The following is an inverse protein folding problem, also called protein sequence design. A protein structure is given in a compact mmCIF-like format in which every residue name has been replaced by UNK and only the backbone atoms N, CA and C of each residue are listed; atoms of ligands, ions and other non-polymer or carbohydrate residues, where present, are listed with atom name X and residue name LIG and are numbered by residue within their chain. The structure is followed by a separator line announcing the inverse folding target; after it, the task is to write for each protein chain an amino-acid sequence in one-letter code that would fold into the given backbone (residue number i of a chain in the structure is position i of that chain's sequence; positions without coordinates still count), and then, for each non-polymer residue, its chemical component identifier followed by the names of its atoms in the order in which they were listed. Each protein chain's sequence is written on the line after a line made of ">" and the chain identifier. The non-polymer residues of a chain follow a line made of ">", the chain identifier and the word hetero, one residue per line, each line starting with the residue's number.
data_IF_825424795884
#
_entry.id   IF_825424795884
#
_cell.length_a   1.000
_cell.length_b   1.000
_cell.length_c   1.000
_cell.angle_alpha   90.00
_cell.angle_beta   90.00
_cell.angle_gamma   90.00
#
_symmetry.space_group_name_H-M   'P 1'
#
loop_
_entity.id
_entity.type
_entity.pdbx_description
1 polymer ?
#
# COMPACT_ATOMS: atom_id res chain seq x y z
N UNK A 1 -5.00 -6.31 -9.91
CA UNK A 1 -5.12 -5.60 -8.34
C UNK A 1 -3.95 -5.51 -8.13
N UNK A 2 -4.18 -4.34 -6.67
CA UNK A 2 -2.94 -3.72 -5.86
C UNK A 2 -3.11 -3.73 -4.70
N UNK A 3 -2.09 -4.87 -3.83
CA UNK A 3 -1.80 -4.86 -2.69
C UNK A 3 -1.15 -3.74 -1.70
N UNK A 4 -1.38 -2.39 -1.32
CA UNK A 4 -0.86 -1.67 -0.45
C UNK A 4 -0.65 -1.91 1.06
N UNK A 5 0.52 -1.20 1.32
CA UNK A 5 1.11 -1.33 2.88
C UNK A 5 1.98 0.06 3.19
N UNK A 6 1.78 0.53 4.42
CA UNK A 6 3.01 1.40 4.77
C UNK A 6 3.26 1.54 6.17
N UNK A 7 4.76 0.99 5.67
CA UNK A 7 6.11 0.81 7.28
C UNK A 7 6.26 1.80 7.66
N UNK A 8 6.88 2.37 8.57
CA UNK A 8 7.44 3.53 9.41
C UNK A 8 6.41 4.38 9.87
N UNK A 9 5.14 3.81 10.39
CA UNK A 9 3.58 5.41 11.05
C UNK A 9 4.37 5.68 12.44
N UNK A 10 5.42 5.16 13.06
CA UNK A 10 5.79 5.76 14.32
C UNK A 10 6.68 6.75 14.33
N UNK A 11 7.29 7.68 14.83
CA UNK A 11 8.52 7.77 14.91
C UNK A 11 10.00 7.27 15.87
N UNK A 12 10.75 7.28 15.07
CA UNK A 12 12.03 6.77 15.26
C UNK A 12 13.08 7.47 15.22
N UNK A 13 13.72 8.23 16.29
CA UNK A 13 15.09 8.99 16.59
C UNK A 13 14.69 10.82 16.23
N UNK A 14 13.28 10.82 16.83
CA UNK A 14 12.99 12.25 16.04
C UNK A 14 12.28 12.63 14.86
N UNK A 15 12.23 11.53 14.07
CA UNK A 15 11.68 11.43 12.54
C UNK A 15 11.00 10.72 12.10
N UNK A 16 9.88 10.74 11.50
CA UNK A 16 9.15 9.76 10.24
C UNK A 16 10.29 9.24 9.36
N UNK A 17 10.00 8.22 8.52
CA UNK A 17 10.53 7.60 7.72
C UNK A 17 9.44 6.62 7.27
N UNK A 18 8.24 6.76 6.99
CA UNK A 18 6.66 6.02 6.02
C UNK A 18 7.24 5.75 4.86
N UNK A 19 7.24 4.52 4.18
CA UNK A 19 7.15 4.22 2.76
C UNK A 19 6.06 3.47 2.50
N UNK A 20 6.00 3.60 2.17
CA UNK A 20 4.55 3.17 1.04
C UNK A 20 5.03 1.75 -0.24
N UNK A 21 4.34 1.12 0.17
CA UNK A 21 4.99 -0.11 -1.23
C UNK A 21 3.14 -0.56 -2.03
N UNK A 22 3.06 -0.62 -3.25
CA UNK A 22 2.16 -0.88 -4.33
C UNK A 22 2.60 -1.80 -4.60
N UNK A 23 1.91 -3.38 -4.64
CA UNK A 23 2.57 -5.02 -5.47
C UNK A 23 1.40 -5.02 -6.15
N UNK A 24 1.29 -4.37 -7.36
CA UNK A 24 0.71 -4.98 -8.86
C UNK A 24 1.09 -6.68 -9.04
N UNK A 25 -0.35 -7.25 -8.81
CA UNK A 25 -0.26 -8.78 -8.72
C UNK A 25 -1.24 -9.34 -9.23
N UNK A 26 -1.20 -10.86 -10.00
CA UNK A 26 -2.59 -11.76 -10.38
C UNK A 26 -2.57 -12.56 -9.27
N UNK A 27 -3.71 -12.96 -8.58
CA UNK A 27 -4.26 -13.81 -7.75
C UNK A 27 -5.48 -14.36 -8.47
N UNK A 28 -5.39 -15.24 -7.46
CA UNK A 28 -6.64 -16.05 -7.71
C UNK A 28 -7.17 -15.79 -5.94
N UNK A 29 -8.39 -16.42 -5.38
CA UNK A 29 -9.45 -16.18 -4.11
C UNK A 29 -8.33 -16.70 -2.99
N UNK A 30 -7.38 -17.35 -3.42
CA UNK A 30 -6.15 -18.37 -2.53
C UNK A 30 -5.07 -18.16 -2.09
N UNK A 31 -4.22 -17.26 -3.68
CA UNK A 31 -2.94 -17.06 -3.68
C UNK A 31 -2.40 -16.03 -4.70
N UNK A 32 -1.55 -15.87 -4.44
CA UNK A 32 -1.04 -14.96 -5.73
C UNK A 32 -0.08 -15.50 -6.77
N UNK A 33 -0.37 -15.14 -8.08
CA UNK A 33 0.08 -16.31 -9.10
C UNK A 33 1.10 -15.53 -10.06
N UNK A 34 1.13 -14.61 -9.55
CA UNK A 34 2.51 -13.72 -10.23
C UNK A 34 2.69 -12.07 -9.78
N UNK A 35 3.40 -11.25 -9.51
CA UNK A 35 4.11 -10.16 -9.26
C UNK A 35 4.19 -9.66 -10.05
N UNK A 36 3.54 -8.53 -10.83
CA UNK A 36 3.95 -7.91 -12.15
C UNK A 36 4.77 -6.76 -12.42
N UNK A 37 4.40 -6.03 -10.74
CA UNK A 37 4.93 -4.79 -10.34
C UNK A 37 5.42 -4.17 -9.47
N UNK A 38 6.12 -3.51 -8.80
CA UNK A 38 5.91 -2.90 -7.66
C UNK A 38 6.48 -1.49 -7.98
N UNK A 39 5.95 -0.62 -6.71
CA UNK A 39 6.21 0.86 -6.99
C UNK A 39 5.85 0.97 -5.49
N UNK A 40 6.61 2.73 -5.46
CA UNK A 40 7.43 2.76 -3.89
C UNK A 40 7.52 4.27 -3.54
N UNK A 41 7.11 4.85 -2.43
CA UNK A 41 7.36 6.18 -2.35
C UNK A 41 7.80 6.39 -0.50
N UNK A 42 8.57 7.61 -0.27
CA UNK A 42 8.82 7.77 0.77
C UNK A 42 8.20 8.92 1.55
N UNK A 43 8.24 9.38 2.32
CA UNK A 43 7.82 10.60 3.34
C UNK A 43 8.43 10.84 5.05
N UNK A 44 8.77 12.07 5.18
CA UNK A 44 9.70 11.82 6.49
C UNK A 44 7.95 12.98 7.16
N UNK A 45 6.75 12.74 7.01
CA UNK A 45 6.22 13.76 7.40
C UNK A 45 5.37 12.48 8.36
N UNK A 46 4.63 13.57 9.69
CA UNK A 46 4.31 12.46 10.33
C UNK A 46 2.70 12.12 9.62
N UNK A 47 2.12 10.65 10.55
CA UNK A 47 1.13 10.07 9.52
C UNK A 47 0.01 10.71 10.08
N UNK A 48 -0.25 11.59 8.78
CA UNK A 48 -1.91 11.92 9.06
C UNK A 48 -2.95 11.13 7.69
N UNK A 49 -4.12 11.18 7.93
CA UNK A 49 -5.35 10.31 7.21
C UNK A 49 -4.57 10.81 5.75
N UNK A 50 -4.55 12.03 5.50
CA UNK A 50 -3.69 12.84 4.01
C UNK A 50 -2.83 12.59 3.76
N UNK A 51 -1.82 12.25 4.84
CA UNK A 51 -0.17 11.88 4.01
C UNK A 51 -0.03 10.66 4.16
N UNK A 52 -0.94 9.95 4.42
CA UNK A 52 -0.96 8.46 4.33
C UNK A 52 -1.68 8.01 2.87
N UNK A 53 -2.83 8.92 2.61
CA UNK A 53 -3.35 8.66 1.54
C UNK A 53 -2.65 8.88 0.18
N UNK A 54 -1.88 10.03 0.19
CA UNK A 54 -0.95 10.89 -1.05
C UNK A 54 0.28 10.14 -1.08
N UNK A 55 0.69 9.47 0.14
CA UNK A 55 2.39 8.79 0.32
C UNK A 55 1.67 7.32 -0.91
N UNK A 56 0.53 6.29 -0.43
CA UNK A 56 -0.23 5.41 -1.45
C UNK A 56 -0.32 5.76 -2.77
N UNK A 57 -1.05 6.91 -2.80
CA UNK A 57 -1.33 7.00 -3.99
C UNK A 57 -0.06 7.40 -5.08
N UNK A 58 0.94 7.93 -4.58
CA UNK A 58 2.38 8.39 -5.30
C UNK A 58 2.83 7.03 -5.46
N UNK A 59 2.65 6.06 -4.23
CA UNK A 59 3.22 4.61 -4.69
C UNK A 59 2.80 3.71 -5.61
N UNK A 60 1.21 3.66 -5.70
CA UNK A 60 0.83 3.51 -7.05
C UNK A 60 1.34 3.76 -8.58
N UNK A 61 1.00 5.39 -8.43
CA UNK A 61 1.62 5.95 -9.40
C UNK A 61 2.86 5.73 -9.82
N UNK A 62 3.80 4.87 -9.43
CA UNK A 62 5.10 4.63 -9.54
C UNK A 62 4.89 3.58 -9.73
N UNK A 63 4.10 2.72 -10.04
CA UNK A 63 3.77 1.03 -10.94
C UNK A 63 4.38 1.44 -12.05
N UNK A 64 4.96 0.15 -12.52
CA UNK A 64 5.63 0.50 -13.78
C UNK A 64 4.21 0.51 -14.99
N UNK A 65 3.66 -0.16 -14.79
CA UNK A 65 2.24 -0.36 -15.63
C UNK A 65 0.68 0.43 -14.46
N UNK A 66 -0.41 1.53 -15.08
CA UNK A 66 -1.17 1.52 -14.16
C UNK A 66 -2.15 0.01 -14.28
N UNK A 67 -2.30 -0.20 -13.15
CA UNK A 67 -3.05 -1.14 -12.67
C UNK A 67 -4.71 -1.40 -12.84
N UNK A 68 -5.54 -2.36 -13.71
CA UNK A 68 -6.71 -2.35 -14.36
C UNK A 68 -7.42 -2.63 -12.98
N UNK A 69 -7.32 -3.35 -11.64
CA UNK A 69 -7.74 -4.08 -10.70
C UNK A 69 -7.98 -3.01 -9.78
N UNK A 70 -8.55 -3.46 -8.50
CA UNK A 70 -8.55 -2.42 -6.91
C UNK A 70 -7.23 -2.17 -6.46
N UNK A 71 -7.27 -1.69 -5.85
CA UNK A 71 -6.54 -0.65 -4.85
C UNK A 71 -6.66 -1.80 -3.49
N UNK A 72 -6.16 -2.48 -2.88
CA UNK A 72 -6.24 -3.84 -1.87
C UNK A 72 -5.43 -3.28 -0.74
N UNK A 73 -6.43 -2.61 0.79
CA UNK A 73 -5.29 -2.97 1.97
C UNK A 73 -5.82 -3.53 3.13
N UNK A 74 -5.00 -3.42 4.33
CA UNK A 74 -5.29 -4.28 5.26
C UNK A 74 -6.94 -3.35 6.12
N UNK A 75 -7.36 -3.51 6.76
CA UNK A 75 -7.98 -2.80 7.82
C UNK A 75 -7.41 -1.99 8.89
N UNK A 76 -7.63 -0.91 9.26
CA UNK A 76 -6.92 0.20 9.87
C UNK A 76 -5.54 0.35 9.25
N UNK A 77 -5.29 0.52 8.24
CA UNK A 77 -4.25 0.82 7.35
C UNK A 77 -4.54 2.37 6.71
N UNK A 78 -5.70 2.97 7.09
CA UNK A 78 -6.28 4.16 7.06
C UNK A 78 -7.10 4.46 8.17
N UNK A 79 -6.76 4.07 9.43
CA UNK A 79 -7.46 4.79 10.07
C UNK A 79 -9.10 3.79 10.78
N UNK A 80 -9.15 3.01 9.77
CA UNK A 80 -10.51 2.34 10.37
C UNK A 80 -11.66 2.99 8.93
N UNK A 81 -10.90 4.14 8.20
CA UNK A 81 -11.82 4.92 8.00
C UNK A 81 -12.69 4.40 6.80
N UNK A 82 -14.11 4.00 6.28
CA UNK A 82 -15.07 3.34 5.65
C UNK A 82 -13.95 3.45 3.87
N UNK A 83 -14.10 2.29 3.32
CA UNK A 83 -13.48 2.10 1.92
C UNK A 83 -13.92 3.37 0.68
N UNK A 84 -15.36 3.88 1.35
CA UNK A 84 -15.93 4.74 0.14
C UNK A 84 -15.13 6.56 0.43
N UNK A 85 -14.57 6.66 1.49
CA UNK A 85 -13.85 7.79 1.55
C UNK A 85 -12.60 7.29 1.10
N UNK A 86 -11.61 6.36 1.72
CA UNK A 86 -10.67 6.25 1.05
C UNK A 86 -10.36 6.26 -0.39
N UNK A 87 -11.49 5.59 -0.85
CA UNK A 87 -11.40 5.21 -2.03
C UNK A 87 -11.38 6.80 -3.66
N UNK A 88 -11.92 7.58 -2.53
CA UNK A 88 -11.69 9.37 -3.21
C UNK A 88 -10.57 9.68 -3.36
N UNK A 89 -9.10 9.53 -2.80
CA UNK A 89 -8.03 9.57 -2.92
C UNK A 89 -7.52 8.80 -4.16
N UNK A 90 -7.99 7.82 -4.99
CA UNK A 90 -7.57 6.64 -6.03
C UNK A 90 -8.52 7.22 -7.38
N UNK A 91 -7.60 6.57 -7.96
CA UNK A 91 -8.46 6.67 -9.78
C UNK A 91 -9.29 4.85 -9.67
N UNK A 92 -8.22 3.90 -9.53
CA UNK A 92 -8.57 2.81 -9.38
C UNK A 92 -9.40 2.51 -8.02
N UNK A 93 -10.58 1.76 -8.28
CA UNK A 93 -11.60 1.00 -7.19
C UNK A 93 -10.43 0.83 -5.88
N UNK A 94 -11.18 1.40 -4.74
CA UNK A 94 -10.67 1.01 -3.49
C UNK A 94 -11.45 -0.46 -2.38
N UNK A 95 -10.52 -1.16 -2.04
CA UNK A 95 -11.62 -1.99 -1.10
C UNK A 95 -10.69 -2.80 0.21
N UNK A 96 -11.12 -2.55 1.06
CA UNK A 96 -10.27 -3.47 1.95
C UNK A 96 -10.61 -5.15 1.73
N UNK A 97 -9.39 -6.37 2.39
CA UNK A 97 -8.93 -7.47 1.90
C UNK A 97 -10.18 -8.38 2.22
N UNK A 98 -11.28 -9.15 1.13
CA UNK A 98 -11.97 -10.05 1.35
C UNK A 98 -11.90 -11.36 0.96
N UNK A 99 -10.22 -11.98 0.53
CA UNK A 99 -9.97 -13.10 0.09
C UNK A 99 -8.21 -12.97 0.69
N UNK A 100 -7.99 -14.35 0.90
CA UNK A 100 -6.47 -15.22 1.44
C UNK A 100 -5.67 -14.49 0.10
N UNK A 101 -6.04 -14.68 -1.22
CA UNK A 101 -5.19 -14.49 -2.28
C UNK A 101 -5.04 -12.45 -2.28
N UNK A 102 -6.27 -12.18 -1.98
CA UNK A 102 -5.92 -10.50 -1.49
C UNK A 102 -5.10 -10.33 -0.07
N UNK A 103 -5.17 -11.13 0.81
CA UNK A 103 -4.48 -11.04 1.99
C UNK A 103 -2.88 -11.40 2.04
N UNK A 104 -3.11 -12.29 1.15
CA UNK A 104 -0.99 -12.52 0.59
C UNK A 104 -0.59 -11.50 0.00
N UNK A 105 -1.29 -10.70 -0.88
CA UNK A 105 -0.77 -9.63 -1.66
C UNK A 105 -0.55 -8.57 -0.64
N UNK A 106 -1.55 -7.93 -0.36
CA UNK A 106 -0.60 -6.66 1.03
C UNK A 106 -0.21 -7.46 1.92
N UNK A 107 0.48 -8.42 2.50
CA UNK A 107 1.49 -9.10 3.04
C UNK A 107 2.87 -8.81 2.30
N UNK A 108 2.78 -9.21 1.16
CA UNK A 108 3.86 -8.98 0.07
C UNK A 108 3.93 -7.37 -0.07
N UNK A 109 3.70 -6.56 0.26
CA UNK A 109 3.69 -5.16 0.07
C UNK A 109 3.91 -4.53 1.63
N UNK A 110 3.72 -4.94 2.64
CA UNK A 110 4.12 -5.18 3.71
C UNK A 110 5.84 -5.19 4.10
N UNK A 111 6.33 -6.69 3.67
CA UNK A 111 7.04 -7.00 3.62
C UNK A 111 7.87 -6.19 2.14
N UNK A 112 7.75 -5.52 1.36
CA UNK A 112 8.10 -4.63 0.16
C UNK A 112 8.62 -3.51 1.36
N UNK A 113 7.91 -2.74 1.75
CA UNK A 113 7.40 -1.27 2.17
C UNK A 113 8.21 -1.52 3.52
N UNK A 114 8.51 -2.76 4.12
CA UNK A 114 9.21 -2.76 5.39
C UNK A 114 10.61 -2.75 4.66
N UNK A 115 11.25 -3.36 3.53
CA UNK A 115 12.53 -3.99 3.38
C UNK A 115 13.22 -2.51 2.83
N UNK A 116 12.35 -2.08 1.93
CA UNK A 116 12.54 -0.75 0.92
C UNK A 116 13.06 0.17 2.44
N UNK A 117 12.03 0.18 3.32
CA UNK A 117 12.46 1.46 4.75
C UNK A 117 13.86 1.33 5.52
N UNK A 118 14.63 0.00 5.29
CA UNK A 118 15.20 -0.94 6.05
C UNK A 118 16.67 -0.20 4.90
N UNK A 119 15.76 0.21 4.11
CA UNK A 119 17.25 0.04 2.66
C UNK A 119 17.29 1.75 2.90
N UNK A 120 16.79 2.52 3.30
CA UNK A 120 16.82 3.85 3.38
C UNK A 120 17.07 4.46 4.30
N UNK A 121 17.60 3.90 5.67
CA UNK A 121 18.17 3.80 6.94
C UNK A 121 19.61 3.55 6.94
#
# INVERSE_FOLDING_TARGET
>A
MVGVDISGRHEEDGEYLMVAAAVHARIDSTRIRAVEGMGFAAAREGPTLDATLGLVATAVGNLPEPPDGPIVAEHGEFYEEPPERVGLSFRPEFKYVESIGERETVQAAHHAAYAARDLLL
#
